data_IF_441060790386
#
_entry.id   IF_441060790386
#
_cell.length_a   1.000
_cell.length_b   1.000
_cell.length_c   1.000
_cell.angle_alpha   90.00
_cell.angle_beta   90.00
_cell.angle_gamma   90.00
#
_symmetry.space_group_name_H-M   'P 1'
#
loop_
_entity.id
_entity.type
_entity.pdbx_description
1 polymer ?
#
# COMPACT_ATOMS: atom_id res chain seq x y z
N UNK A 1 7.89 21.28 5.46
CA UNK A 1 8.13 22.59 6.53
C UNK A 1 8.36 22.27 7.31
N UNK A 2 9.73 23.56 7.81
CA UNK A 2 10.56 23.68 9.24
C UNK A 2 10.17 23.67 10.70
N UNK A 3 10.19 23.16 11.62
CA UNK A 3 9.67 23.84 12.83
C UNK A 3 10.34 25.16 13.25
N UNK A 4 9.60 25.85 13.56
CA UNK A 4 9.98 27.34 13.05
C UNK A 4 10.61 27.22 14.92
N UNK A 5 10.56 27.02 15.70
CA UNK A 5 11.13 26.97 16.97
C UNK A 5 12.32 26.20 17.07
N UNK A 6 12.32 25.15 16.29
CA UNK A 6 14.02 24.42 16.53
C UNK A 6 15.04 25.26 15.16
N UNK A 7 14.28 25.94 14.04
CA UNK A 7 15.37 26.95 13.03
C UNK A 7 15.82 27.87 13.93
N UNK A 8 15.30 28.78 15.05
CA UNK A 8 15.05 29.83 15.76
C UNK A 8 16.03 29.36 16.45
N UNK A 9 15.76 28.56 16.92
CA UNK A 9 17.35 28.11 18.60
C UNK A 9 18.07 27.89 17.50
N UNK A 10 18.15 26.91 16.75
CA UNK A 10 19.36 26.88 15.91
C UNK A 10 20.44 27.76 15.45
N UNK A 11 19.77 28.95 14.80
CA UNK A 11 20.18 29.95 14.59
C UNK A 11 20.78 31.03 15.79
N UNK A 12 19.60 31.28 17.20
CA UNK A 12 20.31 31.55 18.15
C UNK A 12 21.66 30.91 19.00
N UNK A 13 21.55 29.59 18.78
CA UNK A 13 22.85 28.94 19.04
C UNK A 13 24.24 28.98 18.00
N UNK A 14 23.97 28.89 16.78
CA UNK A 14 25.16 28.89 15.78
C UNK A 14 25.54 29.78 14.94
N UNK A 15 24.37 30.85 14.95
CA UNK A 15 24.71 31.87 13.69
C UNK A 15 24.64 33.13 14.78
N UNK A 16 24.69 32.95 15.90
CA UNK A 16 24.94 34.34 16.92
C UNK A 16 23.32 35.46 16.44
N UNK A 17 22.17 34.50 16.11
CA UNK A 17 21.12 35.24 16.08
C UNK A 17 20.51 36.24 17.34
N UNK A 18 20.05 36.81 17.20
CA UNK A 18 19.29 37.07 18.74
C UNK A 18 17.65 36.85 18.65
N UNK A 19 17.12 36.19 18.25
CA UNK A 19 15.92 36.05 18.29
C UNK A 19 14.67 35.89 19.40
N UNK A 20 13.90 36.51 19.71
CA UNK A 20 12.97 36.30 21.20
C UNK A 20 12.11 35.05 21.45
N UNK A 21 12.82 33.94 22.11
CA UNK A 21 12.33 32.66 21.56
C UNK A 21 11.03 32.76 22.50
N UNK A 22 10.80 33.49 23.42
CA UNK A 22 9.72 33.33 24.18
C UNK A 22 8.15 33.86 23.00
N UNK A 23 8.64 35.03 22.29
CA UNK A 23 7.72 35.89 21.34
C UNK A 23 7.19 34.74 20.55
N UNK A 24 8.44 33.88 19.82
CA UNK A 24 8.54 33.05 18.68
C UNK A 24 7.18 31.91 19.17
N UNK A 25 7.39 31.33 20.66
CA UNK A 25 6.49 30.20 21.08
C UNK A 25 5.31 30.88 21.14
N UNK A 26 5.27 32.12 21.71
CA UNK A 26 3.75 32.34 21.97
C UNK A 26 3.14 32.54 20.55
N UNK A 27 3.71 33.22 19.92
CA UNK A 27 2.79 33.31 17.91
C UNK A 27 2.53 31.58 17.64
N UNK A 28 3.39 30.78 18.18
CA UNK A 28 2.98 29.66 17.53
C UNK A 28 1.52 28.88 18.27
N UNK A 29 2.01 28.77 19.75
CA UNK A 29 0.86 28.74 20.68
C UNK A 29 -0.70 29.43 20.09
N UNK A 30 -0.35 30.82 20.09
CA UNK A 30 -2.09 31.46 19.77
C UNK A 30 -2.89 31.48 18.64
N UNK A 31 -1.37 31.13 17.61
CA UNK A 31 -1.64 31.19 16.16
C UNK A 31 -1.17 30.28 15.15
N UNK A 32 -0.67 29.33 15.56
CA UNK A 32 -0.16 28.42 14.95
C UNK A 32 -0.51 27.32 14.95
N UNK A 33 -1.25 27.00 16.27
CA UNK A 33 -2.03 25.62 16.59
C UNK A 33 -2.88 25.82 16.13
N UNK A 34 -3.94 26.81 16.91
CA UNK A 34 -5.23 26.75 16.16
C UNK A 34 -5.57 26.30 14.61
N UNK A 35 -4.57 26.48 13.92
CA UNK A 35 -4.52 26.48 12.62
C UNK A 35 -4.18 24.51 12.44
N UNK A 36 -3.19 24.48 13.31
CA UNK A 36 -2.68 22.98 13.42
C UNK A 36 -3.82 21.98 13.40
N UNK A 37 -4.27 22.39 14.42
CA UNK A 37 -5.56 21.03 15.10
C UNK A 37 -6.70 21.22 13.91
N UNK A 38 -6.78 22.25 13.28
CA UNK A 38 -7.65 21.89 11.81
C UNK A 38 -7.48 21.80 10.93
N UNK A 39 -6.15 21.34 10.31
CA UNK A 39 -5.56 20.60 9.55
C UNK A 39 -3.99 20.53 9.84
N UNK A 40 -3.92 19.19 9.68
CA UNK A 40 -2.13 18.71 10.13
C UNK A 40 -1.41 19.11 8.58
N UNK A 41 -0.13 19.68 9.58
CA UNK A 41 1.02 19.58 8.52
C UNK A 41 2.13 19.73 9.33
N UNK A 42 3.32 19.87 8.35
CA UNK A 42 4.85 19.67 9.03
C UNK A 42 5.52 18.55 8.81
N UNK A 43 6.10 17.74 9.45
CA UNK A 43 6.60 16.99 9.37
C UNK A 43 6.08 15.40 9.23
N UNK A 44 5.96 14.61 8.12
CA UNK A 44 5.25 13.60 7.73
C UNK A 44 6.59 12.81 6.53
N UNK A 45 6.41 11.67 6.65
CA UNK A 45 7.22 11.09 6.21
C UNK A 45 7.19 11.08 4.39
N UNK A 46 6.07 11.02 4.04
CA UNK A 46 5.89 11.35 2.64
C UNK A 46 6.88 12.14 2.33
N UNK A 47 6.39 13.87 2.75
CA UNK A 47 7.63 14.91 2.87
C UNK A 47 9.16 14.90 2.81
N UNK A 48 8.93 13.49 3.48
CA UNK A 48 10.60 13.39 3.89
C UNK A 48 10.97 12.40 2.58
N UNK A 49 10.09 11.93 2.15
CA UNK A 49 10.27 11.15 0.66
C UNK A 49 10.87 12.21 -0.54
N UNK A 50 10.05 12.83 -0.46
CA UNK A 50 9.93 13.85 -1.30
C UNK A 50 10.91 14.70 -1.39
N UNK A 51 11.72 15.08 0.11
CA UNK A 51 12.48 15.95 -0.03
C UNK A 51 14.09 15.09 -0.04
N UNK A 52 14.00 14.08 0.13
CA UNK A 52 14.59 13.42 -0.08
C UNK A 52 15.49 12.79 -1.32
N UNK A 53 14.45 12.49 -2.55
CA UNK A 53 14.04 12.39 -3.66
C UNK A 53 14.16 13.91 -4.86
N UNK A 54 14.15 15.14 -4.38
CA UNK A 54 14.30 16.52 -4.62
C UNK A 54 12.70 16.55 -5.58
N UNK A 55 12.21 15.83 -5.19
CA UNK A 55 10.80 16.06 -5.66
C UNK A 55 9.87 16.70 -5.56
N UNK A 56 8.79 17.14 -6.32
CA UNK A 56 7.67 17.89 -5.67
C UNK A 56 6.60 17.08 -5.39
N UNK A 57 6.18 17.53 -4.11
CA UNK A 57 5.24 16.66 -3.02
C UNK A 57 4.20 16.25 -3.39
N UNK A 58 3.85 16.91 -4.58
CA UNK A 58 2.26 16.03 -5.21
C UNK A 58 2.33 15.24 -6.19
N UNK A 59 3.54 14.69 -6.36
CA UNK A 59 3.86 13.34 -7.21
C UNK A 59 3.84 12.20 -5.74
N UNK A 60 4.23 12.36 -4.56
CA UNK A 60 4.22 11.77 -3.52
C UNK A 60 2.49 11.32 -3.08
N UNK A 61 1.54 12.63 -3.05
CA UNK A 61 0.74 12.71 -2.80
C UNK A 61 -0.37 11.63 -3.46
N UNK A 62 -0.05 11.84 -5.66
CA UNK A 62 0.02 11.08 -5.96
C UNK A 62 -0.78 9.48 -5.81
N UNK A 63 0.64 9.12 -5.53
CA UNK A 63 0.96 7.70 -5.62
C UNK A 63 0.02 7.04 -4.06
N UNK A 64 0.07 8.20 -2.93
CA UNK A 64 -0.36 7.91 -1.99
C UNK A 64 -2.22 7.38 -2.32
N UNK A 65 -2.41 8.67 -2.72
CA UNK A 65 -4.07 8.26 -3.03
C UNK A 65 -4.21 7.51 -3.81
N UNK A 66 -3.32 6.47 -4.64
CA UNK A 66 -3.66 5.25 -5.02
C UNK A 66 -4.31 3.88 -4.18
N UNK A 67 -3.78 4.44 -2.81
CA UNK A 67 -4.30 2.98 -1.80
C UNK A 67 -3.46 1.72 -2.36
N UNK A 68 -2.80 1.41 -3.25
CA UNK A 68 -2.18 0.56 -3.63
C UNK A 68 -0.98 -0.18 -3.62
N UNK A 69 -0.29 1.30 -3.12
CA UNK A 69 1.23 1.32 -2.95
C UNK A 69 1.51 1.06 -1.25
N UNK A 70 2.75 -0.09 -0.61
CA UNK A 70 3.47 0.53 0.41
C UNK A 70 4.23 1.56 0.16
N UNK A 71 5.14 2.28 1.30
CA UNK A 71 6.03 3.26 1.44
C UNK A 71 7.15 2.72 0.53
N UNK A 72 7.33 1.53 0.74
CA UNK A 72 8.56 1.59 0.04
C UNK A 72 8.54 1.44 -1.31
N UNK A 73 7.59 0.79 -2.08
CA UNK A 73 6.96 0.99 -3.54
C UNK A 73 7.20 2.07 -3.60
N UNK A 74 6.36 3.89 -3.15
CA UNK A 74 6.44 4.83 -3.37
C UNK A 74 7.88 4.97 -3.24
N UNK A 75 8.91 5.15 -2.45
CA UNK A 75 10.17 4.99 -2.49
C UNK A 75 11.08 4.75 -3.66
N UNK A 76 10.69 3.56 -4.05
CA UNK A 76 11.13 2.90 -5.52
C UNK A 76 10.76 3.79 -6.63
N UNK A 77 9.53 4.01 -6.83
CA UNK A 77 8.80 4.79 -8.08
C UNK A 77 9.62 5.96 -8.05
N UNK A 78 10.09 7.14 -6.89
CA UNK A 78 10.14 8.53 -6.83
C UNK A 78 11.27 8.89 -7.57
N UNK A 79 13.00 8.07 -7.07
CA UNK A 79 13.82 7.64 -8.14
C UNK A 79 13.47 7.76 -9.62
N UNK A 80 12.77 7.15 -10.30
CA UNK A 80 11.94 7.02 -11.31
C UNK A 80 11.99 8.26 -12.08
N UNK A 81 11.05 8.95 -11.45
CA UNK A 81 11.36 10.53 -12.25
C UNK A 81 12.57 10.95 -13.11
N UNK A 82 12.31 11.29 -14.29
CA UNK A 82 13.34 12.33 -15.10
C UNK A 82 13.41 13.27 -14.46
N UNK A 83 14.69 13.92 -14.24
CA UNK A 83 15.47 15.15 -13.33
C UNK A 83 14.80 16.29 -13.86
N UNK A 84 14.75 16.34 -15.18
CA UNK A 84 13.69 17.28 -15.45
C UNK A 84 12.78 17.46 -15.25
N UNK A 85 11.77 16.85 -14.85
CA UNK A 85 10.30 16.74 -14.57
C UNK A 85 9.96 16.69 -12.99
N UNK A 86 11.10 16.13 -12.13
CA UNK A 86 10.84 16.20 -10.87
C UNK A 86 10.14 17.48 -10.35
N UNK A 87 10.65 18.77 -10.61
CA UNK A 87 10.21 19.93 -9.40
C UNK A 87 9.56 20.37 -10.17
N UNK A 88 8.40 20.31 -11.53
CA UNK A 88 7.54 20.33 -11.93
C UNK A 88 6.30 19.47 -11.77
N UNK A 89 5.02 19.69 -11.19
CA UNK A 89 4.31 17.89 -11.13
C UNK A 89 3.77 18.76 -12.26
N UNK A 90 3.30 17.41 -13.09
CA UNK A 90 2.42 16.81 -14.16
C UNK A 90 2.01 15.57 -13.84
N UNK A 91 0.47 15.62 -13.87
CA UNK A 91 -0.32 15.08 -13.12
C UNK A 91 -0.32 13.45 -13.92
N UNK A 92 -0.33 13.77 -15.57
CA UNK A 92 -0.28 12.84 -16.59
C UNK A 92 0.77 12.08 -16.83
N UNK A 93 2.13 12.57 -16.46
CA UNK A 93 3.42 12.18 -16.06
C UNK A 93 3.59 11.16 -14.82
N UNK A 94 2.88 11.45 -13.72
CA UNK A 94 2.79 10.82 -12.80
C UNK A 94 1.64 8.97 -12.76
N UNK A 95 1.07 9.60 -13.59
CA UNK A 95 0.50 8.69 -13.82
C UNK A 95 0.78 7.60 -14.44
N UNK A 96 1.78 7.63 -15.83
CA UNK A 96 2.04 6.96 -16.56
C UNK A 96 3.61 6.49 -16.01
N UNK A 97 3.94 7.04 -14.97
CA UNK A 97 5.23 6.37 -13.70
C UNK A 97 4.89 5.22 -13.29
N UNK A 98 3.82 5.41 -12.94
CA UNK A 98 2.62 5.10 -12.01
C UNK A 98 2.30 3.41 -12.83
N UNK A 99 2.11 3.82 -14.13
CA UNK A 99 1.37 2.53 -14.76
C UNK A 99 2.63 1.66 -15.35
N UNK A 100 3.73 2.89 -15.44
CA UNK A 100 5.01 1.64 -15.87
C UNK A 100 5.39 0.92 -14.46
N UNK A 101 5.33 1.28 -13.60
CA UNK A 101 5.78 0.44 -12.55
C UNK A 101 4.79 -0.44 -11.91
N UNK A 102 3.69 -0.22 -12.29
CA UNK A 102 2.66 -1.67 -12.15
C UNK A 102 2.84 -2.62 -13.14
N UNK A 103 3.48 -2.70 -14.68
CA UNK A 103 3.79 -3.08 -15.47
C UNK A 103 5.08 -4.52 -15.74
N UNK A 104 4.57 -5.16 -14.71
CA UNK A 104 5.82 -5.78 -14.05
C UNK A 104 5.44 -6.97 -15.34
N UNK A 105 6.32 -7.58 -16.61
CA UNK A 105 6.07 -8.23 -17.60
C UNK A 105 6.77 -9.53 -17.01
N UNK A 106 5.65 -11.17 -16.71
CA UNK A 106 6.00 -11.87 -16.32
C UNK A 106 5.41 -12.70 -17.55
N UNK A 107 6.08 -13.95 -17.99
CA UNK A 107 5.47 -14.99 -18.76
C UNK A 107 4.30 -16.07 -17.56
N UNK A 108 3.34 -15.88 -17.76
CA UNK A 108 2.37 -16.40 -16.74
C UNK A 108 1.75 -17.99 -17.52
N UNK A 109 2.33 -18.12 -18.85
CA UNK A 109 1.47 -19.39 -20.03
C UNK A 109 1.59 -20.59 -18.99
N UNK A 110 2.79 -21.06 -18.47
CA UNK A 110 2.84 -21.94 -17.50
C UNK A 110 1.80 -22.30 -16.71
N UNK A 111 1.87 -21.15 -15.92
CA UNK A 111 1.55 -20.70 -14.90
C UNK A 111 -0.10 -21.06 -14.91
N UNK A 112 -1.33 -20.53 -16.12
CA UNK A 112 -2.22 -20.31 -16.47
C UNK A 112 -2.76 -22.09 -16.75
N UNK A 113 -1.82 -22.66 -17.31
CA UNK A 113 -1.85 -24.17 -17.91
C UNK A 113 -2.33 -24.81 -16.31
N UNK A 114 -1.36 -24.90 -15.26
CA UNK A 114 -1.19 -25.49 -14.37
C UNK A 114 -2.14 -25.02 -13.27
N UNK A 115 -2.89 -23.69 -13.33
CA UNK A 115 -3.97 -23.53 -13.07
C UNK A 115 -5.18 -24.16 -13.56
N UNK A 116 -5.63 -24.08 -15.16
CA UNK A 116 -6.40 -24.39 -15.44
C UNK A 116 -6.93 -25.92 -15.30
N UNK A 117 -5.69 -26.96 -15.46
CA UNK A 117 -5.65 -28.26 -14.84
C UNK A 117 -6.21 -28.35 -13.57
N UNK A 118 -5.65 -27.46 -12.46
CA UNK A 118 -6.02 -27.54 -11.08
C UNK A 118 -7.99 -27.33 -10.92
N UNK A 119 -8.63 -26.32 -11.76
CA UNK A 119 -9.85 -25.81 -12.05
C UNK A 119 -10.63 -26.51 -12.56
N UNK A 120 -10.34 -27.53 -13.55
CA UNK A 120 -10.71 -27.98 -14.09
C UNK A 120 -11.65 -29.07 -13.93
N UNK A 121 -13.43 -29.05 -14.58
CA UNK A 121 -14.51 -29.60 -13.89
C UNK A 121 -14.57 -29.16 -12.45
N UNK A 122 -13.97 -28.25 -11.45
CA UNK A 122 -14.72 -28.20 -10.38
C UNK A 122 -15.35 -27.36 -9.68
N UNK A 123 -16.02 -27.00 -9.02
CA UNK A 123 -16.73 -25.87 -8.56
C UNK A 123 -15.94 -25.21 -7.98
N UNK A 124 -16.01 -23.74 -8.20
CA UNK A 124 -14.92 -22.50 -7.62
C UNK A 124 -15.99 -21.68 -7.21
N UNK A 125 -15.64 -21.68 -5.22
CA UNK A 125 -16.33 -20.42 -4.32
C UNK A 125 -15.64 -19.05 -4.64
N UNK A 126 -16.00 -18.46 -4.90
CA UNK A 126 -14.85 -16.92 -5.26
C UNK A 126 -15.65 -15.82 -3.71
N UNK A 127 -14.19 -16.19 -3.00
CA UNK A 127 -14.86 -15.33 -1.81
C UNK A 127 -13.94 -13.55 -1.72
N UNK A 128 -14.86 -12.43 -1.97
CA UNK A 128 -14.39 -11.17 -1.85
C UNK A 128 -14.66 -10.35 -0.20
N UNK A 129 -14.03 -9.38 -0.38
CA UNK A 129 -13.81 -8.79 0.97
C UNK A 129 -15.36 -8.32 1.59
N UNK A 130 -16.26 -8.49 1.15
CA UNK A 130 -18.15 -7.33 1.46
C UNK A 130 -18.06 -8.12 2.35
N UNK A 131 -19.50 -6.99 2.91
CA UNK A 131 -19.61 -7.05 3.59
C UNK A 131 -20.91 -8.20 4.13
N UNK A 132 -21.32 -8.63 2.76
CA UNK A 132 -22.19 -9.88 2.31
C UNK A 132 -22.04 -11.08 2.92
N UNK A 133 -20.55 -11.29 3.27
CA UNK A 133 -20.17 -12.77 3.50
C UNK A 133 -20.21 -12.65 4.79
N UNK A 134 -20.00 -11.53 5.66
CA UNK A 134 -20.46 -11.77 7.24
C UNK A 134 -21.94 -11.96 7.40
N UNK A 135 -22.92 -11.46 5.71
CA UNK A 135 -24.33 -11.22 6.18
C UNK A 135 -24.83 -12.48 6.13
N UNK A 136 -24.25 -13.49 5.16
CA UNK A 136 -24.64 -14.87 4.59
C UNK A 136 -23.82 -15.60 4.99
N UNK A 137 -23.18 -15.70 5.91
CA UNK A 137 -22.29 -16.71 6.69
C UNK A 137 -22.26 -17.90 6.41
N UNK A 138 -23.91 -18.30 7.11
CA UNK A 138 -24.41 -19.47 7.20
C UNK A 138 -24.64 -20.20 5.87
N UNK A 139 -25.42 -19.28 4.87
CA UNK A 139 -25.25 -19.75 3.50
C UNK A 139 -23.84 -20.79 3.09
N UNK A 140 -22.86 -19.70 3.11
CA UNK A 140 -21.50 -19.95 2.66
C UNK A 140 -21.33 -21.04 3.51
N UNK A 141 -21.27 -21.35 4.70
CA UNK A 141 -20.67 -22.95 5.24
C UNK A 141 -21.51 -23.87 4.71
N UNK A 142 -22.90 -23.55 4.58
CA UNK A 142 -24.06 -24.45 3.78
C UNK A 142 -23.30 -25.10 2.13
N UNK A 143 -22.99 -24.52 1.99
CA UNK A 143 -22.41 -24.41 0.14
C UNK A 143 -21.31 -25.34 0.28
N UNK A 144 -20.28 -24.60 1.21
CA UNK A 144 -19.20 -25.43 1.44
C UNK A 144 -19.61 -26.77 1.33
N UNK A 145 -19.96 -26.95 3.14
CA UNK A 145 -20.63 -28.49 3.23
C UNK A 145 -21.14 -29.19 2.27
N UNK A 146 -21.85 -28.78 0.94
CA UNK A 146 -22.83 -29.49 0.34
C UNK A 146 -22.15 -29.62 -0.84
N UNK A 147 -21.22 -28.63 -1.19
CA UNK A 147 -20.74 -29.29 -2.80
C UNK A 147 -19.25 -28.96 -2.69
N UNK A 148 -18.58 -28.69 -1.91
CA UNK A 148 -16.96 -28.94 -1.35
C UNK A 148 -16.10 -28.32 -2.44
N UNK A 149 -16.20 -26.83 -2.72
CA UNK A 149 -16.01 -26.19 -3.89
C UNK A 149 -14.35 -26.46 -3.69
N UNK A 150 -13.52 -25.78 -4.81
CA UNK A 150 -12.79 -25.29 -4.24
C UNK A 150 -13.04 -23.60 -3.66
N UNK A 151 -12.02 -23.23 -2.91
CA UNK A 151 -12.22 -22.11 -2.15
C UNK A 151 -11.42 -20.93 -2.05
N UNK A 152 -11.81 -19.61 -3.20
CA UNK A 152 -10.52 -18.90 -3.60
C UNK A 152 -11.12 -17.45 -2.80
N UNK A 153 -10.23 -17.33 -2.26
CA UNK A 153 -10.15 -16.02 -1.03
C UNK A 153 -9.63 -14.53 -2.01
N UNK A 154 -10.08 -13.68 -2.10
CA UNK A 154 -9.72 -12.51 -3.49
C UNK A 154 -9.61 -11.27 -2.37
N UNK A 155 -7.98 -10.63 -2.23
CA UNK A 155 -7.40 -9.55 -1.56
C UNK A 155 -8.14 -9.87 0.08
N UNK A 156 -8.30 -11.01 0.59
CA UNK A 156 -8.28 -10.79 2.07
C UNK A 156 -8.19 -12.29 2.79
N UNK A 157 -8.49 -12.81 3.63
CA UNK A 157 -8.64 -14.19 4.16
C UNK A 157 -9.95 -14.08 5.30
N UNK A 158 -10.53 -14.84 5.13
CA UNK A 158 -11.92 -15.35 6.25
C UNK A 158 -10.74 -15.84 7.34
N UNK A 159 -11.35 -15.37 9.01
CA UNK A 159 -10.74 -16.08 10.03
C UNK A 159 -11.11 -17.29 10.03
N UNK A 160 -12.80 -17.38 9.75
CA UNK A 160 -13.19 -18.99 10.01
C UNK A 160 -13.75 -19.66 8.71
N UNK A 161 -13.65 -19.38 7.63
CA UNK A 161 -13.77 -20.19 6.77
C UNK A 161 -12.10 -20.78 6.19
N UNK A 162 -12.11 -21.96 5.92
CA UNK A 162 -11.01 -22.44 5.51
C UNK A 162 -11.13 -22.50 3.67
N UNK A 163 -9.81 -21.63 3.38
CA UNK A 163 -9.73 -21.28 1.69
C UNK A 163 -8.17 -22.21 1.22
N UNK A 164 -8.57 -22.74 -0.25
CA UNK A 164 -7.68 -23.29 -1.02
C UNK A 164 -6.36 -22.61 -1.29
N UNK A 165 -7.25 -21.33 -1.90
CA UNK A 165 -6.29 -20.60 -2.39
C UNK A 165 -6.71 -18.88 -2.20
N UNK A 166 -5.71 -18.33 -1.84
CA UNK A 166 -5.49 -16.42 -1.86
C UNK A 166 -4.95 -15.66 -3.23
N UNK A 167 -5.88 -15.15 -3.42
CA UNK A 167 -5.69 -14.37 -4.83
C UNK A 167 -5.37 -12.86 -4.64
N UNK A 168 -3.70 -12.53 -4.85
CA UNK A 168 -3.88 -11.01 -4.30
C UNK A 168 -3.32 -10.61 -5.53
N UNK A 169 -3.95 -9.37 -5.38
CA UNK A 169 -3.51 -8.05 -6.32
C UNK A 169 -3.00 -6.90 -6.17
N UNK A 170 -2.53 -6.79 -5.01
CA UNK A 170 -2.19 -5.32 -3.90
C UNK A 170 -1.15 -6.09 -3.27
N UNK A 171 -0.26 -5.49 -3.37
CA UNK A 171 1.09 -5.82 -2.58
C UNK A 171 0.86 -5.21 -1.09
N UNK A 172 -0.01 -4.27 -0.52
CA UNK A 172 -0.15 -4.06 0.64
C UNK A 172 -0.91 -5.31 1.70
N UNK A 173 -1.73 -5.90 0.60
CA UNK A 173 -2.75 -6.97 1.10
C UNK A 173 -1.29 -8.18 1.14
N UNK A 174 -0.71 -8.55 0.94
CA UNK A 174 0.25 -9.60 1.07
C UNK A 174 0.85 -9.06 2.16
N UNK A 175 1.33 -8.16 2.20
CA UNK A 175 1.43 -7.44 3.79
C UNK A 175 1.10 -7.75 5.19
N UNK A 176 -0.32 -7.44 4.70
CA UNK A 176 -1.37 -7.13 5.84
C UNK A 176 -1.82 -9.06 6.43
N UNK A 177 -1.48 -9.58 5.09
CA UNK A 177 -2.08 -11.25 5.12
C UNK A 177 -0.73 -11.49 5.58
N UNK A 178 0.11 -11.48 5.50
CA UNK A 178 1.23 -12.72 5.97
C UNK A 178 1.52 -12.13 7.54
N UNK A 179 1.15 -11.00 8.19
CA UNK A 179 1.70 -10.77 9.63
C UNK A 179 0.21 -11.36 10.10
N UNK A 180 -1.01 -12.01 9.71
CA UNK A 180 -1.88 -12.59 10.21
C UNK A 180 -2.62 -14.55 9.70
N UNK A 181 -1.20 -14.83 9.14
CA UNK A 181 -1.57 -16.20 8.63
C UNK A 181 -0.77 -17.39 9.65
N UNK A 182 0.04 -16.95 10.17
CA UNK A 182 0.82 -18.03 11.22
C UNK A 182 -0.05 -18.13 11.98
N UNK A 183 -0.76 -17.84 12.58
CA UNK A 183 -1.69 -18.13 13.31
C UNK A 183 -3.67 -18.44 13.05
N UNK A 184 -3.54 -18.30 11.68
CA UNK A 184 -4.54 -18.35 10.96
C UNK A 184 -5.05 -19.77 10.80
N UNK A 185 -6.13 -20.91 10.77
CA UNK A 185 -6.77 -21.97 9.82
C UNK A 185 -6.02 -22.50 8.35
N UNK A 186 -5.78 -20.99 7.88
CA UNK A 186 -5.68 -21.01 6.56
C UNK A 186 -3.79 -20.85 6.45
N UNK A 187 -2.92 -21.41 7.36
CA UNK A 187 -1.51 -20.99 7.20
C UNK A 187 -0.89 -21.98 5.69
N UNK A 188 -1.55 -23.09 5.45
CA UNK A 188 -1.22 -23.97 4.49
C UNK A 188 -1.41 -23.18 2.63
N UNK A 189 -2.52 -22.63 3.04
CA UNK A 189 -3.09 -21.53 1.77
C UNK A 189 -1.92 -21.20 0.88
N UNK A 190 -2.53 -21.66 -0.43
CA UNK A 190 -1.81 -21.57 -1.78
C UNK A 190 -2.21 -19.81 -2.11
N UNK A 191 -0.90 -19.62 -2.36
CA UNK A 191 -0.93 -18.20 -3.05
C UNK A 191 -0.63 -17.85 -4.45
N UNK A 192 -2.06 -17.21 -5.02
CA UNK A 192 -1.58 -17.19 -6.42
C UNK A 192 -1.27 -15.48 -6.30
N UNK A 193 -0.78 -14.53 -6.81
CA UNK A 193 -0.47 -13.17 -6.85
C UNK A 193 -0.16 -12.69 -8.41
N UNK A 194 -0.76 -11.69 -8.42
CA UNK A 194 -0.69 -10.88 -9.83
C UNK A 194 1.37 -10.28 -9.70
N UNK A 195 1.80 -10.07 -10.78
CA UNK A 195 3.20 -10.03 -11.23
C UNK A 195 3.93 -8.54 -10.19
N UNK A 196 3.18 -7.59 -10.26
CA UNK A 196 3.04 -6.56 -9.20
C UNK A 196 3.33 -6.70 -7.97
N UNK A 197 2.52 -7.54 -7.20
CA UNK A 197 2.50 -8.29 -6.00
C UNK A 197 3.86 -8.53 -5.29
N UNK A 198 4.83 -9.38 -6.32
CA UNK A 198 5.83 -10.10 -6.66
C UNK A 198 6.85 -9.13 -6.03
N UNK A 199 6.83 -7.64 -6.15
CA UNK A 199 7.75 -6.83 -5.76
C UNK A 199 8.29 -6.74 -4.09
N UNK A 200 7.21 -7.57 -3.31
CA UNK A 200 7.27 -7.15 -1.92
C UNK A 200 7.90 -8.42 -1.85
N UNK A 201 9.04 -9.11 -0.96
CA UNK A 201 9.89 -10.36 -0.77
C UNK A 201 8.36 -11.07 0.09
N UNK A 202 8.76 -11.94 -0.61
CA UNK A 202 7.63 -13.47 -0.19
C UNK A 202 7.78 -14.96 -1.33
N UNK A 203 6.41 -15.81 -0.66
CA UNK A 203 6.62 -16.72 -1.08
C UNK A 203 5.04 -16.71 -2.00
N UNK A 204 5.07 -17.31 -3.33
CA UNK A 204 3.98 -17.42 -3.97
C UNK A 204 3.76 -18.20 -4.47
N UNK A 205 2.97 -19.48 -4.81
CA UNK A 205 2.88 -20.51 -5.46
C UNK A 205 2.55 -20.37 -6.92
N UNK A 206 2.02 -19.45 -6.97
CA UNK A 206 1.55 -18.80 -8.65
C UNK A 206 1.49 -17.76 -8.72
N UNK A 207 2.32 -16.75 -10.39
CA UNK A 207 2.29 -15.51 -10.50
C UNK A 207 1.63 -15.40 -11.80
N UNK A 208 0.71 -14.36 -12.02
CA UNK A 208 0.07 -13.91 -13.02
C UNK A 208 0.55 -12.92 -14.04
N UNK A 209 0.42 -12.74 -14.30
CA UNK A 209 0.11 -10.92 -15.44
C UNK A 209 -0.87 -9.96 -14.45
#
# INVERSE_FOLDING_TARGET
>A
NAPLELLTMYRNKKQNAHYDMAQVLEAIDNVIMEIYDKQYWGYNLFFFLSASTTCHPNYVRYLMDKKTLSVRQIAEILPRLKPEKKLLYDAKYAEAVYMDYQNVVCDDRMTIERLKERFEDETVLLLGPGVNIKRQRSKVHAFIAENRPIVVAVNYVPRDIKVDFVFLTKSKRYTQFMNNLQESINADVIIIATSNVTRVAGKFHYVLR
#
